data_IF_628178669930
#
_entry.id   IF_628178669930
#
_cell.length_a   1.000
_cell.length_b   1.000
_cell.length_c   1.000
_cell.angle_alpha   90.00
_cell.angle_beta   90.00
_cell.angle_gamma   90.00
#
_symmetry.space_group_name_H-M   'P 1'
#
loop_
_entity.id
_entity.type
_entity.pdbx_description
1 polymer ?
#
# COMPACT_ATOMS: atom_id res chain seq x y z
N UNK A 1 52.10 -14.81 60.73
CA UNK A 1 51.52 -14.97 59.25
C UNK A 1 50.41 -14.23 58.58
N UNK A 2 50.87 -13.02 58.07
CA UNK A 2 50.40 -11.79 57.15
C UNK A 2 48.81 -12.74 56.15
N UNK A 3 48.06 -12.73 56.81
CA UNK A 3 46.99 -13.23 55.49
C UNK A 3 46.20 -11.83 54.50
N UNK A 4 47.06 -11.82 53.65
CA UNK A 4 46.68 -10.31 52.60
C UNK A 4 45.23 -10.97 51.78
N UNK A 5 44.50 -10.46 51.96
CA UNK A 5 43.50 -11.06 51.75
C UNK A 5 43.12 -9.98 50.56
N UNK A 6 43.67 -10.27 49.25
CA UNK A 6 43.91 -9.30 48.35
C UNK A 6 42.10 -9.53 47.17
N UNK A 7 41.67 -8.35 48.19
CA UNK A 7 39.93 -8.13 46.97
C UNK A 7 40.16 -7.88 45.71
N UNK A 8 40.13 -8.71 45.14
CA UNK A 8 39.82 -8.83 43.65
C UNK A 8 38.65 -8.04 43.76
N UNK A 9 38.51 -6.79 42.96
CA UNK A 9 37.32 -6.66 42.84
C UNK A 9 37.10 -6.39 41.51
N UNK A 10 36.08 -7.83 41.19
CA UNK A 10 35.35 -7.63 40.28
C UNK A 10 35.08 -6.41 39.18
N UNK A 11 35.12 -6.07 38.56
CA UNK A 11 34.68 -5.27 37.65
C UNK A 11 33.51 -5.87 36.88
N UNK A 12 32.35 -5.41 37.33
CA UNK A 12 31.38 -5.77 36.49
C UNK A 12 31.46 -5.16 34.96
N UNK A 13 31.69 -5.85 34.04
CA UNK A 13 31.64 -5.71 32.73
C UNK A 13 29.97 -5.07 32.58
N UNK A 14 30.02 -3.76 32.54
CA UNK A 14 29.25 -3.03 31.94
C UNK A 14 28.62 -3.79 30.88
N UNK A 15 27.38 -4.37 30.90
CA UNK A 15 26.81 -4.53 28.76
C UNK A 15 27.10 -4.02 28.26
N UNK A 16 27.39 -4.63 27.23
CA UNK A 16 27.03 -3.38 26.09
C UNK A 16 26.09 -2.90 25.98
N UNK A 17 26.34 -1.59 25.60
CA UNK A 17 24.89 -0.77 25.33
C UNK A 17 24.76 -0.92 24.06
N UNK A 18 23.87 -2.26 23.98
CA UNK A 18 23.14 -2.13 22.68
C UNK A 18 22.43 -0.83 22.47
N UNK A 19 22.85 -0.45 21.22
CA UNK A 19 22.42 0.36 20.38
C UNK A 19 20.87 -0.13 20.54
N UNK A 20 19.80 1.23 20.66
CA UNK A 20 18.28 0.86 20.88
C UNK A 20 18.02 0.71 18.71
N UNK A 21 17.43 -0.31 18.92
CA UNK A 21 17.02 -0.61 17.44
C UNK A 21 16.38 0.44 16.84
N UNK A 22 17.11 1.04 15.97
CA UNK A 22 16.42 2.07 15.26
C UNK A 22 14.83 2.26 15.27
N UNK A 23 14.35 3.48 16.33
CA UNK A 23 12.71 3.22 16.11
C UNK A 23 12.26 3.43 15.00
N UNK A 24 11.40 2.28 14.08
CA UNK A 24 10.92 2.46 13.06
C UNK A 24 10.30 3.82 13.07
N UNK A 25 10.03 3.96 11.89
CA UNK A 25 9.27 5.46 11.47
C UNK A 25 8.16 5.40 12.32
N UNK A 26 7.66 6.14 13.64
CA UNK A 26 6.27 6.00 14.25
C UNK A 26 5.75 6.60 12.81
N UNK A 27 4.88 6.02 12.46
CA UNK A 27 3.70 6.66 11.42
C UNK A 27 3.47 8.00 12.17
N UNK A 28 3.70 9.09 11.69
CA UNK A 28 3.91 10.39 11.85
C UNK A 28 2.09 10.27 11.50
N UNK A 29 1.31 10.80 12.81
CA UNK A 29 -0.29 10.60 13.17
C UNK A 29 -0.40 11.15 11.24
N UNK A 30 -1.51 9.91 10.63
CA UNK A 30 -1.76 10.60 9.59
C UNK A 30 -2.86 11.68 9.85
N UNK A 31 -1.76 12.76 8.53
CA UNK A 31 -2.54 14.14 8.85
C UNK A 31 -4.20 13.75 8.11
N UNK A 32 -5.20 14.32 8.97
CA UNK A 32 -6.64 13.93 8.82
C UNK A 32 -6.67 14.59 7.55
N UNK A 33 -6.00 14.55 6.46
CA UNK A 33 -6.46 15.04 5.24
C UNK A 33 -7.35 14.32 4.36
N UNK A 34 -8.29 14.40 4.61
CA UNK A 34 -9.33 13.89 3.91
C UNK A 34 -9.10 13.72 1.95
N UNK A 35 -9.11 12.68 1.30
CA UNK A 35 -8.57 12.21 -0.09
C UNK A 35 -9.35 13.42 -0.91
N UNK A 36 -8.58 14.93 -0.85
CA UNK A 36 -9.13 15.57 -2.09
C UNK A 36 -9.08 15.46 -3.48
N UNK A 37 -9.79 16.36 -4.10
CA UNK A 37 -9.07 16.52 -5.58
C UNK A 37 -7.69 16.49 -5.72
N UNK A 38 -6.74 15.83 -6.63
CA UNK A 38 -5.52 16.25 -6.85
C UNK A 38 -4.37 15.90 -5.51
N UNK A 39 -5.16 15.24 -4.84
CA UNK A 39 -3.88 14.88 -3.52
C UNK A 39 -3.56 13.30 -3.37
N UNK A 40 -3.86 12.66 -4.58
CA UNK A 40 -3.09 11.68 -5.04
C UNK A 40 -2.37 11.28 -5.81
N UNK A 41 -1.20 10.60 -6.08
CA UNK A 41 -0.30 10.34 -7.12
C UNK A 41 -0.92 8.97 -7.87
N UNK A 42 -0.55 9.57 -9.18
CA UNK A 42 -0.49 8.43 -9.43
C UNK A 42 0.48 6.81 -9.81
N UNK A 43 -0.27 5.70 -8.62
CA UNK A 43 0.07 4.40 -8.82
C UNK A 43 0.72 3.64 -9.45
N UNK A 44 0.32 3.31 -10.59
CA UNK A 44 1.34 3.38 -11.50
C UNK A 44 1.42 4.56 -12.89
N UNK A 45 2.63 4.12 -14.06
CA UNK A 45 2.04 4.63 -14.93
C UNK A 45 1.42 4.00 -16.62
N UNK A 46 1.06 4.53 -16.81
CA UNK A 46 0.36 3.81 -18.10
C UNK A 46 -1.41 4.56 -18.49
N UNK A 47 -1.87 3.83 -19.48
CA UNK A 47 -3.04 4.49 -20.03
C UNK A 47 -4.25 3.56 -19.01
N UNK A 48 -5.34 4.54 -18.93
CA UNK A 48 -6.52 3.84 -18.02
C UNK A 48 -7.59 2.82 -19.49
N UNK A 49 -7.53 1.83 -19.15
CA UNK A 49 -8.06 0.30 -19.86
C UNK A 49 -9.70 0.44 -19.27
N UNK A 50 -10.00 0.87 -18.22
CA UNK A 50 -11.27 1.37 -18.02
C UNK A 50 -11.29 2.09 -17.14
N UNK A 51 -12.47 2.51 -16.59
CA UNK A 51 -13.01 3.69 -15.86
C UNK A 51 -14.02 3.05 -14.63
N UNK A 52 -13.93 3.99 -13.97
CA UNK A 52 -14.80 4.35 -12.84
C UNK A 52 -16.19 4.50 -13.46
N UNK A 53 -17.35 3.38 -12.54
CA UNK A 53 -18.78 3.83 -13.41
C UNK A 53 -19.29 2.26 -13.87
N UNK A 54 -20.49 2.01 -14.62
CA UNK A 54 -20.68 1.68 -15.73
C UNK A 54 -20.67 2.31 -17.25
N UNK A 55 -19.86 0.99 -17.43
CA UNK A 55 -19.56 0.82 -19.07
C UNK A 55 -20.14 -0.50 -19.82
N UNK A 56 -20.46 0.51 -20.82
CA UNK A 56 -21.47 -0.52 -21.68
C UNK A 56 -20.66 -1.96 -22.18
N UNK A 57 -20.68 -2.68 -22.52
CA UNK A 57 -20.20 -3.98 -23.04
C UNK A 57 -20.35 -4.26 -23.96
N UNK A 58 -19.63 -5.03 -24.87
CA UNK A 58 -20.25 -5.71 -26.34
C UNK A 58 -21.58 -6.63 -26.14
N UNK A 59 -22.79 -6.71 -26.80
CA UNK A 59 -23.68 -7.43 -26.54
C UNK A 59 -25.07 -7.01 -25.14
N UNK A 60 -25.13 -5.46 -25.31
CA UNK A 60 -26.09 -5.11 -24.67
C UNK A 60 -25.66 -5.35 -22.73
N UNK A 61 -24.13 -5.50 -22.34
CA UNK A 61 -23.25 -6.41 -20.80
C UNK A 61 -23.15 -4.86 -20.49
N UNK A 62 -23.71 -4.40 -19.41
CA UNK A 62 -23.02 -3.36 -18.57
C UNK A 62 -22.60 -3.56 -17.30
N UNK A 63 -21.00 -3.51 -17.75
CA UNK A 63 -19.92 -3.74 -16.50
C UNK A 63 -19.78 -2.38 -15.38
N UNK A 64 -20.22 -2.67 -14.16
CA UNK A 64 -19.88 -1.72 -12.84
C UNK A 64 -18.45 -1.58 -12.48
N UNK A 65 -17.34 -0.65 -12.46
CA UNK A 65 -16.18 -1.10 -12.46
C UNK A 65 -16.13 0.15 -10.73
N UNK A 66 -16.07 -0.02 -9.92
CA UNK A 66 -15.81 0.44 -8.45
C UNK A 66 -13.91 1.33 -8.60
N UNK A 67 -12.88 1.33 -9.56
CA UNK A 67 -11.96 1.79 -9.61
C UNK A 67 -11.36 1.89 -10.90
N UNK A 68 -10.67 2.00 -11.53
CA UNK A 68 -10.09 2.32 -12.83
C UNK A 68 -8.61 1.60 -13.29
N UNK A 69 -8.77 0.98 -14.15
CA UNK A 69 -7.43 -0.19 -14.69
C UNK A 69 -6.73 0.66 -15.45
N UNK A 70 -5.57 0.82 -14.88
CA UNK A 70 -3.80 1.16 -15.15
C UNK A 70 -3.15 0.82 -16.26
N UNK A 71 -3.19 0.56 -17.52
CA UNK A 71 -2.42 -0.35 -18.11
C UNK A 71 -0.81 -0.60 -17.76
N UNK A 72 -0.35 -1.52 -17.54
CA UNK A 72 1.32 -1.53 -17.14
C UNK A 72 1.62 -2.84 -17.67
N UNK A 73 3.45 -2.96 -17.90
CA UNK A 73 3.46 -4.04 -17.72
C UNK A 73 3.60 -4.97 -16.35
N UNK A 74 3.76 -6.23 -16.69
CA UNK A 74 3.61 -6.95 -15.69
C UNK A 74 4.90 -7.14 -14.97
N UNK A 75 4.90 -6.94 -13.78
CA UNK A 75 6.10 -6.39 -13.13
C UNK A 75 6.74 -5.54 -12.50
N UNK A 76 5.59 -4.34 -12.87
CA UNK A 76 6.02 -2.33 -13.08
C UNK A 76 5.83 -2.61 -11.38
N UNK A 77 6.38 -1.34 -10.75
CA UNK A 77 6.27 -1.06 -9.38
C UNK A 77 4.81 -0.60 -9.63
N UNK A 78 4.27 -0.95 -8.29
CA UNK A 78 3.03 -0.47 -7.80
C UNK A 78 3.41 0.66 -6.13
N UNK A 79 2.85 1.88 -6.10
CA UNK A 79 3.30 2.91 -5.37
C UNK A 79 1.84 3.36 -4.89
N UNK A 80 2.05 3.65 -3.27
CA UNK A 80 1.23 3.92 -2.89
C UNK A 80 0.78 5.77 -3.28
N UNK A 81 -0.48 5.51 -4.04
CA UNK A 81 -0.65 7.16 -4.17
C UNK A 81 -0.96 8.09 -2.99
N UNK A 82 -0.75 7.65 -1.76
CA UNK A 82 -0.76 8.73 -0.24
C UNK A 82 -0.65 7.57 0.71
N UNK A 83 0.14 8.17 1.65
CA UNK A 83 0.93 8.08 2.49
C UNK A 83 -0.52 6.99 3.78
N UNK A 84 -0.41 5.85 4.18
CA UNK A 84 -1.49 4.84 4.54
C UNK A 84 -1.04 3.49 5.44
N UNK A 85 -1.72 2.91 5.74
CA UNK A 85 -1.35 1.67 6.79
C UNK A 85 -1.79 1.01 6.20
N UNK A 86 -1.11 -0.87 5.73
CA UNK A 86 -1.58 -1.49 5.06
C UNK A 86 -2.42 -2.54 6.02
N UNK A 87 -3.75 -2.60 5.72
CA UNK A 87 -5.51 -3.35 6.32
C UNK A 87 -5.74 -4.73 6.10
N UNK A 88 -4.91 -4.77 4.55
CA UNK A 88 -5.36 -6.22 3.74
C UNK A 88 -4.40 -6.40 2.81
N UNK A 89 -3.68 -7.73 2.45
CA UNK A 89 -2.70 -8.18 1.50
C UNK A 89 -3.38 -9.84 1.49
N UNK A 90 -4.54 -9.89 0.17
CA UNK A 90 -4.86 -11.37 -0.14
C UNK A 90 -5.60 -11.31 -1.34
N UNK A 91 -5.61 -12.00 -1.73
CA UNK A 91 -6.49 -12.73 -3.52
C UNK A 91 -7.90 -12.32 -3.26
N UNK A 92 -8.51 -11.57 -3.61
CA UNK A 92 -9.98 -11.29 -3.28
C UNK A 92 -10.42 -11.31 -5.08
N UNK A 93 -11.34 -12.26 -4.89
CA UNK A 93 -11.98 -12.81 -6.23
C UNK A 93 -11.52 -12.69 -8.08
N UNK A 94 -11.73 -11.79 -8.60
CA UNK A 94 -11.62 -11.59 -10.50
C UNK A 94 -10.20 -10.37 -9.65
N UNK A 95 -10.01 -9.51 -8.67
CA UNK A 95 -8.89 -8.71 -8.49
C UNK A 95 -7.53 -9.39 -8.67
N UNK A 96 -7.09 -10.59 -7.80
CA UNK A 96 -6.31 -11.48 -7.47
C UNK A 96 -6.17 -10.22 -6.32
N UNK A 97 -4.47 -10.77 -6.40
CA UNK A 97 -4.07 -10.41 -5.68
C UNK A 97 -3.61 -8.86 -4.78
N UNK A 98 -4.42 -8.32 -3.64
CA UNK A 98 -5.12 -6.75 -3.57
C UNK A 98 -4.28 -6.77 -2.07
N UNK A 99 -3.41 -5.24 -2.33
CA UNK A 99 -3.48 -4.57 -1.16
C UNK A 99 -4.17 -3.19 -0.89
N UNK A 100 -4.90 -3.57 0.47
CA UNK A 100 -5.85 -1.81 0.79
C UNK A 100 -4.36 -1.23 1.77
N UNK A 101 -4.82 -0.10 1.68
CA UNK A 101 -3.98 0.92 2.60
C UNK A 101 -5.34 2.18 3.35
N UNK A 102 -5.58 2.01 4.62
CA UNK A 102 -6.14 3.12 5.13
C UNK A 102 -5.14 4.26 5.37
N UNK A 103 -5.98 5.51 4.67
CA UNK A 103 -5.56 6.31 4.89
C UNK A 103 -5.58 7.52 6.23
N UNK A 104 -5.94 6.89 7.28
CA UNK A 104 -6.87 7.63 8.23
C UNK A 104 -8.66 8.13 8.08
N UNK A 105 -9.11 8.75 9.32
CA UNK A 105 -10.77 9.01 8.93
C UNK A 105 -11.58 8.20 8.26
N UNK A 106 -11.30 6.52 8.23
CA UNK A 106 -12.28 5.97 7.28
C UNK A 106 -12.01 5.82 5.75
N UNK A 107 -11.08 6.43 5.39
CA UNK A 107 -10.42 6.76 4.07
C UNK A 107 -9.62 5.31 3.24
N UNK A 108 -9.92 4.40 2.26
CA UNK A 108 -8.88 3.87 2.15
C UNK A 108 -8.30 3.64 0.18
N UNK A 109 -7.12 3.33 0.06
CA UNK A 109 -7.04 2.79 -1.30
C UNK A 109 -6.97 1.64 -1.28
N UNK A 110 -7.21 1.24 -2.86
CA UNK A 110 -7.17 -0.27 -3.28
C UNK A 110 -6.27 -0.59 -4.48
N UNK A 111 -5.39 -1.40 -4.11
CA UNK A 111 -4.54 -1.80 -5.50
C UNK A 111 -4.68 -3.43 -5.25
N UNK A 112 -5.04 -3.37 -6.44
CA UNK A 112 -6.01 -5.38 -7.17
C UNK A 112 -5.03 -5.41 -8.61
N UNK A 113 -4.91 -6.70 -8.97
CA UNK A 113 -4.33 -7.44 -9.87
C UNK A 113 -2.86 -7.47 -9.85
N UNK A 114 -2.60 -7.54 -8.81
CA UNK A 114 -0.83 -7.74 -8.36
C UNK A 114 -0.32 -8.76 -8.43
N UNK A 115 0.92 -8.55 -9.07
CA UNK A 115 1.37 -10.21 -9.14
C UNK A 115 1.85 -10.00 -7.96
N UNK A 116 2.51 -9.53 -7.21
CA UNK A 116 3.23 -9.57 -5.60
C UNK A 116 3.07 -8.52 -5.02
N UNK A 117 2.98 -8.65 -4.04
CA UNK A 117 2.63 -7.76 -2.66
C UNK A 117 4.46 -7.87 -2.49
N UNK A 118 4.81 -6.23 -1.86
CA UNK A 118 5.65 -6.19 -1.26
C UNK A 118 5.50 -5.72 0.37
N UNK A 119 4.47 -5.65 0.74
CA UNK A 119 4.13 -5.37 1.97
C UNK A 119 3.23 -6.12 2.75
N UNK A 120 3.10 -5.74 3.99
CA UNK A 120 2.30 -7.34 5.12
C UNK A 120 1.28 -6.39 5.80
N UNK A 121 -0.09 -6.71 6.13
CA UNK A 121 -0.69 -6.16 7.03
C UNK A 121 -0.21 -5.65 8.47
N UNK A 122 0.32 -4.18 8.43
CA UNK A 122 0.56 -3.80 9.55
C UNK A 122 1.43 -2.82 9.11
N UNK A 123 2.29 -2.50 8.01
CA UNK A 123 3.41 -2.30 7.38
C UNK A 123 2.56 -0.58 7.02
N UNK A 124 3.34 0.36 7.53
CA UNK A 124 2.97 1.67 7.01
C UNK A 124 3.84 2.43 5.54
N UNK A 125 2.97 2.52 4.71
CA UNK A 125 3.56 3.35 3.74
C UNK A 125 3.36 4.51 3.42
N UNK A 126 4.21 4.64 2.71
CA UNK A 126 4.66 5.94 2.63
C UNK A 126 4.33 6.78 1.14
N UNK A 127 3.88 7.79 0.62
CA UNK A 127 3.83 8.17 -0.79
C UNK A 127 4.48 7.78 -1.82
N UNK A 128 4.14 7.24 -2.33
CA UNK A 128 5.92 6.85 -3.56
C UNK A 128 6.42 5.23 -3.15
N UNK A 129 5.96 4.90 -1.99
CA UNK A 129 6.63 3.37 -1.59
C UNK A 129 6.30 2.75 -2.10
N UNK A 130 7.14 1.38 -2.90
CA UNK A 130 6.36 0.49 -4.00
C UNK A 130 5.53 -0.26 -2.87
N UNK A 131 4.59 -0.54 -3.02
CA UNK A 131 3.87 -2.10 -2.42
C UNK A 131 3.64 -3.14 -2.85
N UNK A 132 3.66 -3.47 -4.33
CA UNK A 132 3.57 -4.68 -4.88
C UNK A 132 3.90 -4.46 -6.66
N UNK A 133 3.54 -5.38 -7.54
CA UNK A 133 3.96 -5.07 -8.88
C UNK A 133 2.94 -5.71 -9.45
N UNK A 134 2.59 -4.53 -11.04
CA UNK A 134 1.43 -5.50 -11.54
C UNK A 134 1.50 -7.01 -12.10
N UNK A 135 0.16 -6.91 -11.84
CA UNK A 135 0.06 -8.47 -12.77
C UNK A 135 -1.05 -8.34 -13.56
N UNK A 136 -1.34 -9.77 -14.28
CA UNK A 136 -2.14 -9.72 -15.50
C UNK A 136 -2.92 -11.39 -15.19
N UNK A 137 -4.15 -10.33 -13.92
CA UNK A 137 -4.94 -11.47 -13.35
C UNK A 137 -6.20 -12.07 -14.53
N UNK A 138 -6.55 -11.02 -15.23
CA UNK A 138 -7.57 -10.95 -15.76
C UNK A 138 -7.31 -11.28 -17.23
N UNK A 139 -7.79 -12.74 -18.65
CA UNK A 139 -6.92 -12.81 -19.42
C UNK A 139 -7.64 -11.86 -20.62
N UNK A 140 -8.79 -11.75 -20.05
CA UNK A 140 -9.04 -10.81 -21.28
C UNK A 140 -8.76 -9.09 -21.27
N UNK A 141 -8.14 -8.78 -20.40
CA UNK A 141 -7.49 -7.31 -20.12
C UNK A 141 -6.09 -7.72 -20.25
N UNK A 142 -4.61 -6.47 -20.50
CA UNK A 142 -3.50 -6.24 -20.67
C UNK A 142 -3.03 -6.24 -19.51
N UNK A 143 -1.92 -6.69 -19.27
CA UNK A 143 -1.83 -6.19 -17.48
C UNK A 143 -1.80 -4.88 -17.11
N UNK A 144 -2.17 -4.75 -16.00
CA UNK A 144 -2.77 -3.71 -15.55
C UNK A 144 -3.04 -3.75 -13.59
N UNK A 145 -3.12 -2.54 -13.23
CA UNK A 145 -3.27 -2.42 -11.68
C UNK A 145 -4.58 -1.66 -11.51
N UNK A 146 -5.40 -2.74 -11.40
CA UNK A 146 -6.91 -1.97 -10.37
C UNK A 146 -6.48 -1.17 -9.22
N UNK A 147 -7.07 0.16 -9.83
CA UNK A 147 -6.79 1.05 -8.62
C UNK A 147 -8.39 1.63 -7.84
N UNK A 148 -8.56 1.54 -6.53
CA UNK A 148 -9.68 2.35 -6.22
C UNK A 148 -9.76 3.09 -5.21
N UNK A 149 -10.28 4.11 -4.86
CA UNK A 149 -10.26 4.60 -4.24
C UNK A 149 -11.72 4.98 -3.11
N UNK A 150 -11.52 4.72 -1.72
CA UNK A 150 -12.69 4.79 -0.73
C UNK A 150 -12.72 5.99 0.20
N UNK A 151 -12.95 7.14 -0.27
CA UNK A 151 -13.53 8.00 1.48
C UNK A 151 -14.60 7.55 1.46
N UNK A 152 -14.14 7.85 3.14
CA UNK A 152 -15.12 7.02 4.33
C UNK A 152 -16.20 5.99 3.69
N UNK A 153 -15.42 4.98 3.07
CA UNK A 153 -15.73 3.80 2.60
C UNK A 153 -16.56 3.11 1.44
N UNK A 154 -17.16 4.72 0.79
CA UNK A 154 -17.70 4.42 -0.44
C UNK A 154 -16.62 4.91 -1.85
N UNK A 155 -16.53 4.26 -2.63
CA UNK A 155 -15.92 3.90 -3.84
C UNK A 155 -16.49 5.00 -4.91
N UNK A 156 -15.43 5.94 -5.12
CA UNK A 156 -15.90 6.84 -6.21
C UNK A 156 -14.66 6.96 -7.18
N UNK A 157 -14.24 7.61 -8.15
CA UNK A 157 -13.81 7.99 -9.13
C UNK A 157 -12.30 8.41 -8.89
N UNK A 158 -11.45 7.50 -9.35
CA UNK A 158 -9.97 7.80 -8.71
C UNK A 158 -9.40 9.01 -9.43
N UNK A 159 -9.93 9.20 -10.79
CA UNK A 159 -9.45 9.95 -11.98
C UNK A 159 -9.61 11.29 -11.31
N UNK A 160 -10.54 11.62 -10.68
CA UNK A 160 -11.06 13.29 -9.78
C UNK A 160 -10.26 12.86 -8.68
N UNK A 161 -9.37 12.85 -8.15
CA UNK A 161 -8.32 12.67 -7.24
C UNK A 161 -6.69 12.33 -7.67
N UNK A 162 -7.05 11.80 -8.91
CA UNK A 162 -5.33 11.91 -9.24
C UNK A 162 -4.95 13.39 -9.77
N UNK A 163 -3.34 13.53 -9.63
CA UNK A 163 -2.84 14.94 -10.15
C UNK A 163 -2.51 14.39 -11.33
#
# INVERSE_FOLDING_TARGET
>A
PSCSTSTRRSRASRGSTGSPPAAAPTPTAAGTGRLGAGTLDWPARGNVVYRFGRVAGANNTTTRWNGIGIAAPAGSAVRAAAEGRVVLVQAIGTYGLTVILQHGGGDYSVYGSLQRADVRVGDAATRGQVVGTVGASDPDLPAHLHFEVRPGGRAVDPLSLLR
#
